data_IF_807949871098
#
_entry.id   IF_807949871098
#
_cell.length_a   1.000
_cell.length_b   1.000
_cell.length_c   1.000
_cell.angle_alpha   90.00
_cell.angle_beta   90.00
_cell.angle_gamma   90.00
#
_symmetry.space_group_name_H-M   'P 1'
#
loop_
_entity.id
_entity.type
_entity.pdbx_description
1 polymer ?
#
# COMPACT_ATOMS: atom_id res chain seq x y z
N UNK A 1 38.95 -13.39 -13.51
CA UNK A 1 37.79 -13.85 -13.69
C UNK A 1 37.15 -14.63 -11.79
N UNK A 2 35.97 -13.90 -11.81
CA UNK A 2 35.52 -13.70 -10.28
C UNK A 2 33.67 -13.95 -11.02
N UNK A 3 33.87 -15.04 -10.89
CA UNK A 3 32.67 -15.71 -10.82
C UNK A 3 31.53 -15.96 -9.43
N UNK A 4 31.49 -14.87 -8.79
CA UNK A 4 30.36 -14.86 -7.77
C UNK A 4 29.02 -15.05 -8.14
N UNK A 5 28.86 -16.28 -8.09
CA UNK A 5 27.62 -16.64 -8.58
C UNK A 5 26.32 -16.33 -7.54
N UNK A 6 25.32 -15.30 -8.17
CA UNK A 6 24.51 -15.08 -7.73
C UNK A 6 23.53 -15.97 -7.75
N UNK A 7 23.71 -16.98 -6.84
CA UNK A 7 22.75 -17.96 -6.77
C UNK A 7 21.41 -17.23 -5.75
N UNK A 8 20.73 -17.21 -6.19
CA UNK A 8 19.25 -16.61 -5.49
C UNK A 8 18.83 -17.73 -4.55
N UNK A 9 19.04 -17.93 -2.92
CA UNK A 9 18.30 -18.98 -2.54
C UNK A 9 17.07 -19.38 -2.79
N UNK A 10 16.76 -20.92 -2.93
CA UNK A 10 15.71 -21.38 -3.43
C UNK A 10 14.62 -21.78 -2.00
N UNK A 11 15.60 -21.96 -1.43
CA UNK A 11 15.21 -22.35 0.11
C UNK A 11 14.09 -21.52 0.13
N UNK A 12 12.65 -21.91 0.77
CA UNK A 12 11.85 -20.32 1.37
C UNK A 12 12.25 -19.85 2.65
N UNK A 13 12.59 -20.64 3.43
CA UNK A 13 13.13 -19.79 4.61
C UNK A 13 14.76 -18.90 4.49
N UNK A 14 15.31 -18.97 3.35
CA UNK A 14 16.28 -18.05 2.90
C UNK A 14 16.13 -17.08 2.31
N UNK A 15 14.46 -17.25 1.46
CA UNK A 15 13.53 -16.59 1.09
C UNK A 15 13.67 -15.67 1.62
N UNK A 16 12.92 -16.12 2.74
CA UNK A 16 12.07 -15.04 3.50
C UNK A 16 13.04 -14.16 4.20
N UNK A 17 13.95 -15.05 4.69
CA UNK A 17 15.11 -14.06 5.76
C UNK A 17 15.88 -12.81 4.45
N UNK A 18 16.25 -12.92 3.16
CA UNK A 18 16.65 -12.22 2.60
C UNK A 18 15.69 -11.00 2.20
N UNK A 19 14.00 -11.21 1.72
CA UNK A 19 13.09 -10.59 2.15
C UNK A 19 13.31 -9.68 3.05
N UNK A 20 13.32 -10.04 4.52
CA UNK A 20 13.15 -9.20 5.41
C UNK A 20 14.31 -8.48 5.86
N UNK A 21 15.30 -8.34 5.14
CA UNK A 21 16.82 -7.82 5.17
C UNK A 21 16.44 -7.05 4.10
N UNK A 22 15.81 -7.42 2.98
CA UNK A 22 15.80 -6.22 1.60
C UNK A 22 14.98 -5.08 1.45
N UNK A 23 13.87 -5.28 2.44
CA UNK A 23 12.50 -5.21 2.24
C UNK A 23 12.67 -3.33 3.06
N UNK A 24 13.14 -3.58 4.45
CA UNK A 24 13.63 -2.18 4.98
C UNK A 24 14.62 -1.48 4.31
N UNK A 25 15.17 -2.00 4.15
CA UNK A 25 16.80 -1.13 2.63
C UNK A 25 15.99 0.09 1.96
N UNK A 26 14.80 -1.23 0.60
CA UNK A 26 14.11 -0.63 -0.03
C UNK A 26 13.04 0.24 0.25
N UNK A 27 12.65 0.24 1.25
CA UNK A 27 11.45 1.23 1.87
C UNK A 27 12.55 2.49 2.18
N UNK A 28 13.36 2.31 2.87
CA UNK A 28 14.33 3.52 3.12
C UNK A 28 14.80 4.33 2.32
N UNK A 29 15.65 3.53 0.42
CA UNK A 29 15.95 4.42 -0.16
C UNK A 29 14.65 5.14 -1.03
N UNK A 30 13.37 4.66 -0.89
CA UNK A 30 12.75 5.12 -1.66
C UNK A 30 11.60 5.75 -0.97
N UNK A 31 11.20 5.84 0.60
CA UNK A 31 10.57 6.37 0.88
C UNK A 31 10.04 7.73 0.51
N UNK A 32 8.99 8.39 0.68
CA UNK A 32 8.25 9.65 -0.04
C UNK A 32 9.26 10.60 1.41
N UNK A 33 9.60 11.79 1.35
CA UNK A 33 9.76 12.95 1.84
C UNK A 33 8.76 12.93 2.97
N UNK A 34 8.66 12.98 4.51
CA UNK A 34 7.66 13.63 4.88
C UNK A 34 7.35 14.70 4.79
N UNK A 35 7.89 16.06 3.86
CA UNK A 35 7.57 17.32 3.45
C UNK A 35 6.83 17.07 2.17
N UNK A 36 6.83 16.41 1.33
CA UNK A 36 5.33 16.54 0.68
C UNK A 36 4.03 15.48 1.23
N UNK A 37 4.13 15.97 2.38
CA UNK A 37 2.46 15.43 3.18
C UNK A 37 2.37 17.34 3.36
N UNK A 38 3.39 17.83 4.12
CA UNK A 38 3.15 19.31 4.90
C UNK A 38 2.43 20.03 3.81
N UNK A 39 1.91 20.04 3.35
CA UNK A 39 1.17 21.31 1.92
C UNK A 39 -0.61 21.36 2.22
N UNK A 40 -0.98 19.70 2.51
CA UNK A 40 -2.27 19.95 2.23
C UNK A 40 -2.78 19.28 3.88
N UNK A 41 -2.39 19.29 5.01
CA UNK A 41 -3.15 18.92 6.25
C UNK A 41 -3.24 17.74 6.72
N UNK A 42 -2.95 16.81 5.64
CA UNK A 42 -3.10 15.45 5.73
C UNK A 42 -1.87 15.01 6.29
N UNK A 43 -2.10 13.95 7.33
CA UNK A 43 -1.30 13.08 7.84
C UNK A 43 -0.84 11.68 7.16
N UNK A 44 0.43 11.11 7.07
CA UNK A 44 0.61 10.09 6.50
C UNK A 44 -0.54 8.92 6.64
N UNK A 45 -1.21 8.70 7.81
CA UNK A 45 -1.68 7.64 7.81
C UNK A 45 -3.49 8.03 7.15
N UNK A 46 -3.65 9.60 6.99
CA UNK A 46 -5.01 9.86 6.44
C UNK A 46 -4.24 9.91 4.49
N UNK A 47 -3.17 9.80 4.80
CA UNK A 47 -3.21 9.46 3.38
C UNK A 47 -2.66 7.80 2.40
N UNK A 48 -2.60 7.22 3.61
CA UNK A 48 -2.68 5.42 3.47
C UNK A 48 -4.03 5.33 3.00
N UNK A 49 -4.80 5.64 4.45
CA UNK A 49 -6.61 5.57 3.39
C UNK A 49 -6.77 5.96 2.24
N UNK A 50 -6.38 6.82 1.93
CA UNK A 50 -7.07 7.56 0.39
C UNK A 50 -6.53 6.73 -0.66
N UNK A 51 -4.78 6.17 -0.29
CA UNK A 51 -4.35 5.56 -1.18
C UNK A 51 -5.03 4.32 -1.32
N UNK A 52 -5.53 3.51 -0.15
CA UNK A 52 -5.51 2.07 0.04
C UNK A 52 -7.55 2.28 -0.89
N UNK A 53 -7.94 3.09 -0.59
CA UNK A 53 -9.42 3.24 -1.36
C UNK A 53 -9.14 3.57 -2.62
N UNK A 54 -8.15 3.85 -3.11
CA UNK A 54 -8.03 4.01 -5.24
C UNK A 54 -7.90 2.46 -5.52
N UNK A 55 -6.87 2.11 -4.79
CA UNK A 55 -6.68 0.63 -5.38
C UNK A 55 -7.52 -0.28 -5.44
N UNK A 56 -8.40 -0.47 -3.57
CA UNK A 56 -9.33 -1.75 -3.59
C UNK A 56 -11.00 -1.19 -3.70
N UNK A 57 -11.61 -0.01 -4.08
CA UNK A 57 -12.75 0.52 -4.21
C UNK A 57 -12.86 0.77 -2.89
N UNK A 58 -14.20 0.94 -2.52
CA UNK A 58 -15.23 1.09 -1.23
C UNK A 58 -14.71 0.16 -0.68
N UNK A 59 -14.42 0.33 0.90
CA UNK A 59 -14.34 -0.33 1.81
C UNK A 59 -15.00 0.05 3.25
N UNK A 60 -16.04 -0.95 3.95
CA UNK A 60 -16.28 -0.81 5.02
C UNK A 60 -15.12 -0.46 6.13
N UNK A 61 -15.23 0.15 7.17
CA UNK A 61 -14.32 0.49 8.50
C UNK A 61 -13.53 -0.96 8.84
N UNK A 62 -14.17 -1.74 8.83
CA UNK A 62 -13.99 -3.20 9.21
C UNK A 62 -12.43 -3.48 8.43
N UNK A 63 -13.19 -3.67 7.07
CA UNK A 63 -12.14 -4.23 5.92
C UNK A 63 -11.02 -3.36 5.62
N UNK A 64 -10.87 -2.06 5.82
CA UNK A 64 -10.42 -0.92 5.97
C UNK A 64 -9.28 -1.10 6.81
N UNK A 65 -9.66 -1.34 8.40
CA UNK A 65 -8.94 -1.62 9.93
C UNK A 65 -7.95 -3.22 9.11
N UNK A 66 -8.64 -4.00 9.21
CA UNK A 66 -7.92 -5.41 8.34
C UNK A 66 -6.74 -5.11 6.92
N UNK A 67 -7.13 -4.57 6.22
CA UNK A 67 -6.42 -4.21 4.96
C UNK A 67 -5.10 -3.31 5.64
N UNK A 68 -5.14 -2.38 6.71
CA UNK A 68 -4.33 -1.50 7.37
C UNK A 68 -3.51 -2.05 8.09
N UNK A 69 -4.12 -2.76 8.72
CA UNK A 69 -3.27 -3.66 10.09
C UNK A 69 -3.24 -2.35 11.16
N UNK A 70 -4.64 -1.87 10.93
CA UNK A 70 -5.34 -0.90 12.25
C UNK A 70 -6.02 -0.86 13.12
N UNK A 71 -6.66 -0.92 14.61
CA UNK A 71 -8.03 -1.36 14.80
C UNK A 71 -8.79 -0.31 14.47
N UNK A 72 -10.18 -1.24 14.38
CA UNK A 72 -11.36 -0.17 13.84
C UNK A 72 -11.34 1.31 14.53
N UNK A 73 -11.34 1.62 15.44
CA UNK A 73 -11.07 2.59 16.47
C UNK A 73 -10.39 3.57 15.52
N UNK A 74 -9.04 3.91 15.43
CA UNK A 74 -8.17 4.12 14.52
C UNK A 74 -8.34 4.29 13.58
N UNK A 75 -8.89 3.38 12.49
CA UNK A 75 -9.45 3.63 10.93
C UNK A 75 -10.73 4.36 11.03
N UNK A 76 -11.58 4.12 12.04
CA UNK A 76 -12.96 4.89 12.20
C UNK A 76 -12.47 6.63 12.36
N UNK A 77 -11.70 7.13 13.22
CA UNK A 77 -11.20 8.47 13.37
C UNK A 77 -10.35 8.84 12.41
N UNK A 78 -9.52 8.10 11.79
CA UNK A 78 -9.30 8.44 10.40
C UNK A 78 -9.79 9.33 9.42
N UNK A 79 -11.21 8.20 9.08
CA UNK A 79 -12.37 8.37 8.21
C UNK A 79 -13.12 9.68 8.61
N UNK A 80 -13.38 9.53 9.75
CA UNK A 80 -14.40 10.82 9.97
C UNK A 80 -13.33 12.03 9.89
N UNK A 81 -11.91 12.24 10.12
CA UNK A 81 -11.33 13.56 9.85
C UNK A 81 -10.86 13.54 8.08
N UNK A 82 -11.01 12.48 7.18
CA UNK A 82 -11.31 12.71 5.98
C UNK A 82 -12.67 13.02 5.68
N UNK A 83 -13.65 12.89 6.12
CA UNK A 83 -15.27 13.24 5.49
C UNK A 83 -15.08 14.74 6.16
N UNK A 84 -14.76 15.07 7.39
CA UNK A 84 -14.98 16.24 7.50
C UNK A 84 -13.92 17.21 7.01
N UNK A 85 -13.35 16.67 6.25
CA UNK A 85 -12.39 17.23 5.00
C UNK A 85 -12.89 17.40 3.41
N UNK A 86 -14.04 16.36 3.44
CA UNK A 86 -14.78 16.46 2.20
C UNK A 86 -13.63 15.70 1.20
N UNK A 87 -13.18 14.54 1.80
CA UNK A 87 -11.89 13.83 0.75
C UNK A 87 -13.04 12.17 0.35
N UNK A 88 -13.73 12.32 2.00
CA UNK A 88 -14.45 10.67 1.81
C UNK A 88 -15.74 10.84 2.16
N UNK A 89 -16.88 9.91 1.89
CA UNK A 89 -18.20 9.77 2.58
C UNK A 89 -18.43 8.61 2.37
N UNK A 90 -19.08 8.52 3.39
CA UNK A 90 -19.80 7.19 4.28
C UNK A 90 -21.20 7.08 3.33
N UNK A 91 -21.81 5.72 2.64
CA UNK A 91 -22.67 5.22 1.98
C UNK A 91 -23.05 4.15 2.66
N UNK A 92 -24.09 4.02 2.64
CA UNK A 92 -25.48 2.76 3.03
C UNK A 92 -25.10 1.70 1.74
N UNK A 93 -25.32 0.39 2.10
CA UNK A 93 -25.42 -0.20 0.97
C UNK A 93 -26.76 -0.31 0.62
N UNK A 94 -27.51 -0.69 -0.67
CA UNK A 94 -28.85 -0.60 -0.77
C UNK A 94 -29.16 -2.27 -0.80
N UNK A 95 -28.33 -3.05 -0.59
CA UNK A 95 -28.91 -4.29 -0.49
C UNK A 95 -28.70 -4.69 1.11
N UNK A 96 -27.63 -4.39 1.91
CA UNK A 96 -27.43 -4.57 3.60
C UNK A 96 -27.31 -2.95 4.24
N UNK A 97 -28.28 -2.48 4.50
CA UNK A 97 -28.04 -1.77 5.21
C UNK A 97 -27.33 -1.56 6.64
N UNK A 98 -26.74 -2.60 7.17
CA UNK A 98 -25.79 -2.45 7.92
C UNK A 98 -24.84 -2.22 7.56
N UNK A 99 -24.13 -2.54 6.47
CA UNK A 99 -22.61 -2.05 5.76
C UNK A 99 -23.09 -1.01 5.49
N UNK A 100 -21.79 -0.36 5.99
CA UNK A 100 -21.44 1.28 5.77
C UNK A 100 -20.25 1.64 4.65
N UNK A 101 -20.73 1.85 3.72
CA UNK A 101 -18.66 1.75 2.80
C UNK A 101 -18.14 3.35 3.17
N UNK A 102 -17.24 3.36 3.05
CA UNK A 102 -16.11 4.69 2.79
C UNK A 102 -16.16 4.73 0.98
N UNK A 103 -16.77 5.94 0.86
CA UNK A 103 -15.92 5.99 -0.75
C UNK A 103 -14.80 7.50 -0.70
N UNK A 104 -14.28 7.54 -1.87
CA UNK A 104 -13.60 8.73 -2.05
C UNK A 104 -14.06 9.55 -2.90
N UNK A 105 -14.14 10.69 -2.08
CA UNK A 105 -14.91 11.74 -3.00
C UNK A 105 -13.64 12.27 -4.84
N UNK A 106 -14.18 13.23 -5.17
CA UNK A 106 -13.41 14.03 -6.15
C UNK A 106 -12.30 14.64 -5.69
N UNK A 107 -12.56 14.76 -5.09
CA UNK A 107 -11.47 16.07 -4.14
C UNK A 107 -10.85 14.80 -3.37
N UNK A 108 -10.95 13.98 -2.69
CA UNK A 108 -10.43 12.70 -2.13
C UNK A 108 -9.40 11.96 -3.34
N UNK A 109 -10.24 11.54 -4.66
CA UNK A 109 -9.35 11.35 -5.82
C UNK A 109 -8.39 11.56 -6.22
N UNK A 110 -8.58 13.63 -6.24
CA UNK A 110 -7.46 13.85 -6.73
C UNK A 110 -6.27 14.63 -5.84
N UNK A 111 -7.03 14.19 -4.46
CA UNK A 111 -5.64 14.73 -3.02
C UNK A 111 -5.13 13.58 -3.14
N UNK A 112 -5.41 11.99 -3.26
CA UNK A 112 -4.74 10.90 -3.30
C UNK A 112 -3.57 10.34 -4.56
N UNK A 113 -4.18 11.43 -5.85
CA UNK A 113 -2.95 11.40 -7.06
C UNK A 113 -2.18 12.44 -6.65
N UNK A 114 -2.39 13.53 -5.77
CA UNK A 114 -1.51 14.73 -5.84
C UNK A 114 -0.30 13.99 -4.86
N UNK A 115 -0.20 13.71 -3.80
CA UNK A 115 0.13 12.84 -3.21
C UNK A 115 1.14 12.28 -3.48
N UNK A 116 2.45 11.86 -3.20
CA UNK A 116 3.05 10.72 -3.88
C UNK A 116 2.96 9.16 -2.86
N UNK A 117 2.96 8.48 -3.86
CA UNK A 117 2.60 6.89 -3.00
C UNK A 117 3.48 7.10 -1.89
N UNK A 118 3.60 5.61 -1.20
CA UNK A 118 4.65 5.67 -0.15
C UNK A 118 6.18 5.47 -0.67
N UNK A 119 6.35 4.82 -1.49
CA UNK A 119 7.51 5.21 -2.91
C UNK A 119 7.81 6.70 -2.80
N UNK A 120 8.69 7.42 -3.18
CA UNK A 120 9.01 8.47 -4.05
C UNK A 120 8.97 8.20 -5.48
N UNK A 121 7.97 8.52 -6.18
CA UNK A 121 7.60 8.00 -7.41
C UNK A 121 8.80 8.43 -8.35
N UNK A 122 9.65 9.80 -8.31
CA UNK A 122 10.49 9.95 -9.25
C UNK A 122 11.90 9.13 -9.05
N UNK A 123 12.17 8.53 -7.68
CA UNK A 123 13.52 8.21 -7.37
C UNK A 123 13.37 6.48 -7.73
N UNK A 124 11.73 6.05 -7.73
CA UNK A 124 11.61 4.57 -7.78
C UNK A 124 11.61 4.03 -9.10
N UNK A 125 11.18 5.22 -10.38
CA UNK A 125 11.07 5.00 -11.61
C UNK A 125 12.25 5.34 -12.14
N UNK A 126 13.14 5.89 -11.39
CA UNK A 126 14.85 6.40 -11.89
C UNK A 126 15.33 4.87 -11.76
N UNK A 127 15.34 4.11 -10.83
CA UNK A 127 16.07 3.31 -10.31
C UNK A 127 15.20 1.66 -11.00
N UNK A 128 13.82 2.05 -11.38
CA UNK A 128 13.71 0.83 -12.15
C UNK A 128 13.55 1.16 -13.73
N UNK A 129 14.26 2.46 -14.15
CA UNK A 129 14.91 2.60 -15.34
C UNK A 129 16.47 1.91 -15.72
N UNK A 130 16.82 2.03 -14.80
CA UNK A 130 18.03 1.56 -14.78
C UNK A 130 18.80 -0.04 -14.19
N UNK A 131 17.69 -0.87 -13.97
CA UNK A 131 17.30 -1.94 -13.83
C UNK A 131 17.76 -2.84 -15.56
N UNK A 132 17.65 -3.94 -15.74
CA UNK A 132 17.49 -4.55 -17.01
C UNK A 132 16.31 -5.19 -16.54
N UNK A 133 15.59 -5.59 -18.46
CA UNK A 133 14.52 -5.72 -18.65
C UNK A 133 14.05 -6.76 -17.42
N UNK A 134 14.70 -7.44 -17.79
CA UNK A 134 14.62 -8.96 -16.97
C UNK A 134 14.06 -9.06 -15.71
N UNK A 135 15.21 -8.18 -15.01
CA UNK A 135 15.17 -7.72 -13.42
C UNK A 135 13.73 -7.27 -12.86
N UNK A 136 13.50 -6.31 -13.60
CA UNK A 136 12.10 -5.50 -13.61
C UNK A 136 11.10 -6.22 -13.83
N UNK A 137 11.40 -7.05 -14.63
CA UNK A 137 9.96 -8.08 -14.94
C UNK A 137 9.43 -9.41 -13.88
N UNK A 138 11.00 -9.89 -13.58
CA UNK A 138 10.95 -10.55 -11.95
C UNK A 138 10.89 -9.96 -10.99
N UNK A 139 10.88 -8.92 -10.42
CA UNK A 139 10.77 -8.65 -9.52
C UNK A 139 9.01 -7.96 -9.48
N UNK A 140 9.04 -7.74 -10.37
CA UNK A 140 7.45 -7.68 -10.36
C UNK A 140 6.55 -8.70 -10.46
N UNK A 141 6.75 -9.80 -11.34
CA UNK A 141 6.32 -10.64 -10.90
C UNK A 141 6.11 -11.89 -9.90
N UNK A 142 7.52 -11.43 -8.85
CA UNK A 142 7.56 -12.03 -7.30
C UNK A 142 6.87 -11.24 -6.76
N UNK A 143 6.75 -10.09 -6.59
CA UNK A 143 6.38 -9.12 -5.52
C UNK A 143 4.45 -9.65 -5.42
N UNK A 144 3.97 -9.86 -7.11
CA UNK A 144 2.66 -10.50 -7.46
C UNK A 144 2.31 -11.49 -6.74
N UNK A 145 3.36 -12.70 -6.95
CA UNK A 145 3.61 -14.07 -6.45
C UNK A 145 3.52 -13.99 -4.64
N UNK A 146 4.22 -13.02 -4.32
CA UNK A 146 4.18 -13.25 -2.80
C UNK A 146 2.71 -12.85 -2.17
N UNK A 147 2.33 -11.74 -2.56
CA UNK A 147 1.07 -11.10 -2.32
C UNK A 147 -0.09 -11.89 -2.68
N UNK A 148 0.15 -12.81 -3.42
CA UNK A 148 -1.48 -13.81 -3.69
C UNK A 148 -1.27 -14.88 -2.76
N UNK A 149 0.25 -15.31 -2.59
CA UNK A 149 0.28 -16.47 -1.42
C UNK A 149 -0.24 -15.81 -0.26
N UNK A 150 -0.11 -14.61 0.35
CA UNK A 150 -0.07 -13.95 1.35
C UNK A 150 -1.97 -14.41 1.86
N UNK A 151 -2.18 -13.67 0.48
CA UNK A 151 -4.13 -13.96 1.01
C UNK A 151 -4.32 -15.23 0.87
N UNK A 152 -3.90 -16.44 -0.05
CA UNK A 152 -4.64 -17.39 0.21
C UNK A 152 -3.92 -18.37 1.53
N UNK A 153 -3.23 -17.67 2.16
CA UNK A 153 -2.41 -18.48 3.74
C UNK A 153 -3.23 -17.50 4.50
N UNK A 154 -3.83 -16.56 4.81
CA UNK A 154 -5.15 -15.86 5.58
C UNK A 154 -6.25 -16.86 5.28
N UNK A 155 -6.59 -16.64 4.05
CA UNK A 155 -8.30 -17.36 3.90
C UNK A 155 -8.09 -18.99 4.89
N UNK A 156 -6.88 -19.68 4.62
CA UNK A 156 -6.64 -21.27 5.21
C UNK A 156 -7.27 -21.40 6.86
N UNK A 157 -6.78 -20.36 7.16
CA UNK A 157 -6.59 -19.76 8.86
C UNK A 157 -7.70 -19.35 9.59
N UNK A 158 -8.94 -18.90 8.65
CA UNK A 158 -9.80 -18.04 8.95
C UNK A 158 -10.99 -19.30 8.82
#
# INVERSE_FOLDING_TARGET
MDQRGTGLPADPAAVSSEIARLYPAVYRRFKAPAQAVGGSGLTPRMLTVLQHLIGSGPLTIGEQAEHLGLSAATTSELVARLEERGLVTRMRDDRDRRRVFVWLTDAGRASARAHPRVLADDALKRAVHAMRPTDRAALVQGLRALLEAGLEAEEETS
#
